data_IF_116718173167
#
_entry.id   IF_116718173167
#
_cell.length_a   1.000
_cell.length_b   1.000
_cell.length_c   1.000
_cell.angle_alpha   90.00
_cell.angle_beta   90.00
_cell.angle_gamma   90.00
#
_symmetry.space_group_name_H-M   'P 1'
#
loop_
_entity.id
_entity.type
_entity.pdbx_description
1 polymer ?
#
# COMPACT_ATOMS: atom_id res chain seq x y z
N UNK A 1 -27.87 -15.25 -1.93
CA UNK A 1 -26.69 -15.41 -1.82
C UNK A 1 -25.87 -13.95 -1.89
N UNK A 2 -25.16 -13.73 -1.26
CA UNK A 2 -24.69 -12.15 -1.26
C UNK A 2 -24.13 -12.34 -2.31
N UNK A 3 -23.84 -11.38 -3.52
CA UNK A 3 -22.41 -11.42 -4.37
C UNK A 3 -21.19 -10.87 -3.85
N UNK A 4 -20.77 -11.97 -3.46
CA UNK A 4 -19.23 -11.81 -2.96
C UNK A 4 -18.04 -10.66 -3.76
N UNK A 5 -18.49 -9.44 -3.09
CA UNK A 5 -17.58 -8.54 -4.20
C UNK A 5 -15.77 -8.82 -4.16
N UNK A 6 -15.58 -8.89 -5.22
CA UNK A 6 -13.88 -9.38 -5.44
C UNK A 6 -13.11 -8.85 -4.61
N UNK A 7 -12.15 -8.62 -3.91
CA UNK A 7 -10.63 -8.10 -3.33
C UNK A 7 -10.23 -7.40 -4.60
N UNK A 8 -10.15 -6.36 -4.97
CA UNK A 8 -9.41 -5.60 -5.91
C UNK A 8 -7.56 -6.27 -5.69
N UNK A 9 -7.34 -7.09 -7.16
CA UNK A 9 -5.68 -7.07 -7.36
C UNK A 9 -5.05 -5.87 -7.31
N UNK A 10 -3.84 -5.49 -6.28
CA UNK A 10 -2.96 -4.17 -6.27
C UNK A 10 -1.69 -4.22 -6.79
N UNK A 11 -1.18 -3.79 -7.20
CA UNK A 11 0.21 -3.91 -7.47
C UNK A 11 0.99 -2.54 -6.98
N UNK A 12 2.09 -2.50 -6.24
CA UNK A 12 2.90 -1.59 -5.79
C UNK A 12 4.33 -2.11 -6.02
N UNK A 13 4.94 -0.92 -6.65
CA UNK A 13 6.37 -1.01 -7.17
C UNK A 13 7.28 -0.20 -6.00
N UNK A 14 7.88 -0.38 -5.23
CA UNK A 14 8.96 0.05 -4.47
C UNK A 14 10.30 0.24 -5.35
N UNK A 15 11.34 1.10 -4.41
CA UNK A 15 12.28 1.53 -5.09
C UNK A 15 13.84 0.94 -4.21
N UNK A 16 14.69 0.40 -4.57
CA UNK A 16 15.91 -0.54 -4.04
C UNK A 16 15.91 -0.19 -2.73
N UNK A 17 16.10 0.79 -2.30
CA UNK A 17 16.18 1.12 -0.65
C UNK A 17 15.47 0.61 0.68
N UNK A 18 14.24 0.40 -0.03
CA UNK A 18 13.29 -0.45 0.61
C UNK A 18 13.19 -1.46 1.03
N UNK A 19 13.80 -2.41 0.16
CA UNK A 19 14.04 -3.87 0.58
C UNK A 19 14.50 -4.19 1.93
N UNK A 20 15.38 -3.48 2.75
CA UNK A 20 15.53 -4.29 4.14
C UNK A 20 14.13 -3.87 5.15
N UNK A 21 13.04 -2.88 4.71
CA UNK A 21 11.96 -2.90 5.45
C UNK A 21 10.75 -3.90 5.31
N UNK A 22 10.75 -4.13 3.25
CA UNK A 22 9.97 -5.28 2.93
C UNK A 22 10.17 -6.94 2.90
N UNK A 23 11.72 -6.86 3.59
CA UNK A 23 11.88 -7.90 3.40
C UNK A 23 11.70 -8.67 4.99
N UNK A 24 11.43 -7.45 6.37
CA UNK A 24 11.09 -8.00 7.33
C UNK A 24 9.27 -7.99 7.55
N UNK A 25 8.77 -8.90 7.53
CA UNK A 25 7.54 -9.36 7.62
C UNK A 25 6.53 -8.31 8.63
N UNK A 26 5.55 -7.63 8.32
CA UNK A 26 4.34 -7.41 8.96
C UNK A 26 4.04 -5.95 9.54
N UNK A 27 3.20 -5.39 9.41
CA UNK A 27 2.05 -5.32 9.68
C UNK A 27 1.27 -5.38 8.50
N UNK A 28 0.87 -6.77 8.75
CA UNK A 28 -0.57 -7.25 7.44
C UNK A 28 -1.57 -6.39 8.33
N UNK A 29 -1.35 -5.48 9.06
CA UNK A 29 -2.79 -4.80 9.78
C UNK A 29 -2.04 -3.25 10.31
N UNK A 30 -2.60 -1.79 10.00
CA UNK A 30 -2.40 -1.43 11.52
C UNK A 30 -2.94 -1.99 12.84
N UNK A 31 -2.20 -1.43 14.03
CA UNK A 31 -3.24 -2.01 15.15
C UNK A 31 -4.86 -1.43 15.30
N UNK A 32 -5.61 -2.19 15.56
CA UNK A 32 -7.00 -1.82 15.99
C UNK A 32 -7.86 -1.73 13.97
N UNK A 33 -6.77 -2.62 13.41
CA UNK A 33 -7.44 -2.66 11.68
C UNK A 33 -7.34 -3.99 11.20
N UNK A 34 -8.74 -4.12 10.48
CA UNK A 34 -8.42 -5.30 9.72
C UNK A 34 -7.25 -5.73 8.89
N UNK A 35 -6.46 -7.31 7.97
CA UNK A 35 -5.36 -7.27 7.89
C UNK A 35 -5.86 -6.38 6.17
N UNK A 36 -4.82 -5.58 5.95
CA UNK A 36 -5.17 -4.80 3.94
C UNK A 36 -4.75 -6.25 3.24
N UNK A 37 -3.99 -7.56 3.54
CA UNK A 37 -4.31 -8.21 2.15
C UNK A 37 -5.87 -9.73 2.64
N UNK A 38 -5.96 -10.19 1.32
CA UNK A 38 -7.08 -10.98 1.41
C UNK A 38 -6.09 -12.43 2.17
N UNK A 39 -5.18 -12.30 1.32
CA UNK A 39 -4.07 -13.41 0.90
C UNK A 39 -2.59 -12.98 1.46
N UNK A 40 -1.31 -13.28 1.52
CA UNK A 40 -0.02 -13.27 1.69
C UNK A 40 -0.04 -12.81 0.62
N UNK A 41 0.37 -10.98 -0.13
CA UNK A 41 0.70 -11.05 -1.01
C UNK A 41 2.28 -11.53 -1.41
N UNK A 42 2.76 -11.43 -3.01
CA UNK A 42 3.67 -11.90 -3.72
C UNK A 42 4.84 -10.58 -3.58
N UNK A 43 5.58 -10.91 -2.71
CA UNK A 43 7.09 -9.67 -3.27
C UNK A 43 8.04 -10.25 -4.23
N UNK A 44 8.30 -9.73 -5.53
CA UNK A 44 8.81 -10.10 -6.30
C UNK A 44 10.23 -9.04 -6.40
N UNK A 45 11.48 -9.57 -5.79
CA UNK A 45 12.83 -8.63 -6.58
C UNK A 45 13.08 -8.67 -7.74
N UNK A 46 13.20 -7.44 -8.63
CA UNK A 46 13.71 -7.33 -9.96
C UNK A 46 15.35 -7.25 -9.92
N UNK A 47 15.45 -7.54 -11.67
CA UNK A 47 17.24 -7.55 -11.95
C UNK A 47 17.70 -5.86 -11.66
N UNK A 48 16.77 -4.50 -11.85
CA UNK A 48 17.40 -3.49 -11.39
C UNK A 48 17.23 -2.86 -10.25
N UNK A 49 16.84 -4.49 -8.90
CA UNK A 49 17.24 -3.74 -7.50
C UNK A 49 15.74 -3.00 -7.50
N UNK A 50 14.62 -3.39 -8.10
CA UNK A 50 13.45 -2.43 -7.49
C UNK A 50 12.73 -3.69 -7.17
N UNK A 51 11.44 -3.45 -6.48
CA UNK A 51 10.33 -4.66 -5.88
C UNK A 51 9.29 -4.80 -6.18
N UNK A 52 8.47 -5.30 -6.49
CA UNK A 52 7.21 -5.43 -7.03
C UNK A 52 5.81 -6.64 -5.62
N UNK A 53 5.09 -5.53 -4.98
CA UNK A 53 4.43 -6.33 -4.62
C UNK A 53 3.31 -6.57 -4.88
N UNK A 54 2.71 -7.71 -5.11
CA UNK A 54 1.55 -8.00 -5.67
C UNK A 54 0.35 -8.88 -5.10
N UNK A 55 -0.86 -8.68 -4.68
CA UNK A 55 -1.62 -9.32 -4.17
C UNK A 55 -3.73 -8.20 -4.05
N UNK A 56 -4.21 -9.36 -3.49
CA UNK A 56 -5.58 -9.42 -2.97
C UNK A 56 -5.93 -8.12 -1.86
N UNK A 57 -6.28 -6.80 -1.98
CA UNK A 57 -6.87 -6.37 -0.72
C UNK A 57 -7.80 -6.45 -0.69
N UNK A 58 -8.37 -6.35 0.36
CA UNK A 58 -9.34 -5.50 1.20
C UNK A 58 -9.88 -4.61 1.97
N UNK A 59 -8.72 -4.03 3.06
CA UNK A 59 -8.40 -2.77 3.34
C UNK A 59 -7.28 -1.89 2.32
N UNK A 60 -8.35 -1.51 1.55
CA UNK A 60 -7.17 0.16 1.06
C UNK A 60 -6.82 0.97 1.49
N UNK A 61 -8.31 1.51 2.69
CA UNK A 61 -7.50 2.69 3.04
C UNK A 61 -6.48 2.29 4.25
N UNK A 62 -6.15 1.46 4.86
CA UNK A 62 -5.37 0.83 5.63
C UNK A 62 -3.69 0.37 4.60
N UNK A 63 -4.37 0.00 3.62
CA UNK A 63 -3.02 -0.21 2.57
C UNK A 63 -2.60 0.90 2.01
N UNK A 64 -3.53 1.93 1.99
CA UNK A 64 -2.95 3.35 1.38
C UNK A 64 -2.25 4.15 2.15
N UNK A 65 -2.50 4.12 3.87
CA UNK A 65 -1.47 4.57 4.78
C UNK A 65 -0.23 3.53 4.77
N UNK A 66 -0.53 2.92 4.57
CA UNK A 66 0.98 2.01 4.69
C UNK A 66 1.72 2.44 3.71
N UNK A 67 1.52 2.65 2.12
CA UNK A 67 1.93 2.60 0.95
C UNK A 67 2.94 4.27 1.48
N UNK A 68 1.80 5.39 1.99
CA UNK A 68 2.09 6.38 2.13
C UNK A 68 3.38 6.52 2.98
N UNK A 69 3.32 5.80 3.72
CA UNK A 69 4.73 5.72 4.95
C UNK A 69 5.67 5.47 4.00
N UNK A 70 6.09 4.89 2.91
CA UNK A 70 7.30 4.58 1.92
C UNK A 70 7.43 6.41 1.25
N UNK A 71 6.82 7.42 1.22
CA UNK A 71 6.99 8.31 0.86
C UNK A 71 7.25 8.02 -1.07
N UNK A 72 8.28 9.06 -1.35
CA UNK A 72 8.62 8.88 -2.98
C UNK A 72 9.17 7.29 -3.32
N UNK A 73 9.45 6.55 -1.83
CA UNK A 73 10.10 5.02 -2.56
C UNK A 73 8.92 3.93 -2.78
N UNK A 74 7.86 3.99 -3.17
CA UNK A 74 6.73 3.74 -3.56
C UNK A 74 5.69 4.22 -4.48
N UNK A 75 5.51 3.60 -5.09
CA UNK A 75 4.87 3.61 -6.40
C UNK A 75 3.26 2.91 -6.55
N UNK A 76 2.27 3.37 -6.72
CA UNK A 76 1.05 2.36 -6.62
C UNK A 76 0.60 2.71 -8.66
N UNK A 77 0.71 0.71 -9.04
CA UNK A 77 0.71 0.82 -10.67
C UNK A 77 -0.73 0.15 -10.88
N UNK A 78 -1.32 -0.24 -9.52
CA UNK A 78 -2.88 -0.49 -9.90
C UNK A 78 -3.36 -0.85 -8.38
N UNK A 79 -4.33 -1.18 -8.10
CA UNK A 79 -5.58 -0.27 -8.96
C UNK A 79 -6.03 1.22 -9.29
N UNK A 80 -6.25 1.77 -10.22
CA UNK A 80 -6.57 3.16 -9.90
C UNK A 80 -7.20 3.81 -8.68
N UNK A 81 -8.48 3.29 -8.03
CA UNK A 81 -8.63 3.42 -6.65
C UNK A 81 -7.88 3.44 -5.58
N UNK A 82 -6.84 2.75 -4.74
CA UNK A 82 -5.87 2.65 -4.68
C UNK A 82 -4.60 4.05 -5.01
N UNK A 83 -4.17 4.05 -6.06
CA UNK A 83 -3.74 5.54 -6.30
C UNK A 83 -4.90 6.68 -5.32
N UNK A 84 -6.59 6.82 -5.99
CA UNK A 84 -6.85 7.91 -5.34
C UNK A 84 -6.57 7.84 -3.86
N UNK A 85 -7.11 6.98 -3.45
CA UNK A 85 -6.59 7.05 -1.84
C UNK A 85 -5.42 7.09 -1.31
N UNK A 86 -4.22 6.91 -2.01
CA UNK A 86 -2.73 7.48 -1.35
C UNK A 86 -2.75 8.80 -1.96
N UNK A 87 -3.34 9.34 -2.77
CA UNK A 87 -3.31 10.44 -3.03
C UNK A 87 -3.92 11.75 -2.31
N UNK A 88 -5.27 10.63 -1.85
CA UNK A 88 -6.07 11.33 -0.64
C UNK A 88 -5.40 11.32 0.54
N UNK A 89 -5.13 10.69 0.90
CA UNK A 89 -4.44 10.36 2.17
C UNK A 89 -2.97 11.82 2.19
N UNK A 90 -2.32 11.40 1.21
CA UNK A 90 -1.47 12.49 1.25
C UNK A 90 -1.60 14.21 1.28
N UNK A 91 -2.87 14.49 0.73
CA UNK A 91 -3.06 15.89 0.80
C UNK A 91 -4.20 15.67 2.08
N UNK A 92 -4.51 14.98 2.52
CA UNK A 92 -4.87 15.40 4.27
C UNK A 92 -3.58 15.39 5.21
N UNK A 93 -2.67 14.71 5.41
CA UNK A 93 -1.52 15.04 6.21
C UNK A 93 -0.78 16.53 5.26
N UNK A 94 -0.63 16.73 4.37
CA UNK A 94 -0.54 17.69 4.06
C UNK A 94 -1.38 19.59 4.32
N UNK A 95 -2.87 19.28 4.42
CA UNK A 95 -3.43 20.36 4.98
C UNK A 95 -2.96 20.05 6.68
N UNK A 96 -3.38 19.03 7.63
CA UNK A 96 -2.84 19.17 8.82
C UNK A 96 -1.79 19.86 9.21
N UNK A 97 -0.73 19.84 8.36
CA UNK A 97 1.15 20.80 8.92
C UNK A 97 0.66 21.93 7.90
N UNK A 98 -0.33 22.63 7.30
CA UNK A 98 -0.23 23.74 6.91
C UNK A 98 -1.45 24.75 7.89
N UNK A 99 -2.39 23.99 8.57
CA UNK A 99 -3.28 24.50 9.69
C UNK A 99 -2.50 24.25 10.84
N UNK A 100 -1.64 23.73 11.28
CA UNK A 100 -0.61 23.68 12.66
C UNK A 100 0.62 25.00 12.46
N UNK A 101 0.52 25.30 11.25
CA UNK A 101 1.33 26.51 10.86
C UNK A 101 0.65 28.03 11.08
#
# INVERSE_FOLDING_TARGET
MPGGKRAPSVHVKFAPAEGSRLRRPEPTSCPGEAPFWTERPVLMERADGTYDLIGTANNLEGLARWVLSFGAGAEVRGPDRLRRRVAAAARQVWKQYREDK
#
